data_IF_241191594932
#
_entry.id   IF_241191594932
#
_cell.length_a   1.000
_cell.length_b   1.000
_cell.length_c   1.000
_cell.angle_alpha   90.00
_cell.angle_beta   90.00
_cell.angle_gamma   90.00
#
_symmetry.space_group_name_H-M   'P 1'
#
loop_
_entity.id
_entity.type
_entity.pdbx_description
1 polymer ?
#
# COMPACT_ATOMS: atom_id res chain seq x y z
N UNK A 1 -30.62 -7.26 18.60
CA UNK A 1 -29.40 -6.78 19.11
C UNK A 1 -28.30 -6.45 18.08
N UNK A 2 -28.32 -5.32 17.92
CA UNK A 2 -27.39 -5.08 16.75
C UNK A 2 -26.10 -3.50 16.95
N UNK A 3 -26.92 -2.94 17.96
CA UNK A 3 -25.95 -1.99 18.35
C UNK A 3 -24.22 -2.21 18.60
N UNK A 4 -24.26 -3.00 19.03
CA UNK A 4 -22.64 -3.52 19.48
C UNK A 4 -21.27 -3.67 18.66
N UNK A 5 -21.76 -4.29 17.31
CA UNK A 5 -21.18 -4.38 16.23
C UNK A 5 -20.65 -3.31 15.86
N UNK A 6 -21.60 -2.07 15.47
CA UNK A 6 -20.51 -1.01 14.97
C UNK A 6 -19.83 -0.41 15.73
N UNK A 7 -19.94 -0.42 16.63
CA UNK A 7 -18.78 0.12 17.76
C UNK A 7 -17.56 -0.14 18.32
N UNK A 8 -17.21 -2.17 17.55
CA UNK A 8 -16.06 -2.47 17.45
C UNK A 8 -15.41 -2.22 16.08
N UNK A 9 -16.22 -1.91 14.91
CA UNK A 9 -15.64 -1.74 14.09
C UNK A 9 -15.35 -0.12 13.17
N UNK A 10 -15.55 0.50 14.45
CA UNK A 10 -15.14 1.87 14.54
C UNK A 10 -13.67 2.24 15.24
N UNK A 11 -13.69 1.03 16.64
CA UNK A 11 -12.85 1.58 17.92
C UNK A 11 -11.43 1.01 17.14
N UNK A 12 -11.53 -0.37 16.43
CA UNK A 12 -10.16 -0.90 15.95
C UNK A 12 -9.25 -0.03 14.46
N UNK A 13 -10.57 0.97 13.83
CA UNK A 13 -9.59 1.54 12.67
C UNK A 13 -8.93 2.65 13.71
N UNK A 14 -9.42 3.21 14.67
CA UNK A 14 -8.85 4.57 15.22
C UNK A 14 -7.93 3.64 16.22
N UNK A 15 -8.02 2.86 16.87
CA UNK A 15 -6.65 2.06 17.39
C UNK A 15 -5.38 1.86 16.69
N UNK A 16 -5.61 1.04 15.25
CA UNK A 16 -5.35 0.42 14.48
C UNK A 16 -4.14 2.14 13.95
N UNK A 17 -5.13 2.42 13.25
CA UNK A 17 -4.46 4.09 13.45
C UNK A 17 -3.28 4.80 14.23
N UNK A 18 -3.52 4.52 15.78
CA UNK A 18 -2.59 5.08 16.63
C UNK A 18 -1.65 3.89 16.99
N UNK A 19 -1.78 2.56 16.58
CA UNK A 19 -0.48 1.66 16.69
C UNK A 19 0.50 1.83 15.34
N UNK A 20 0.32 2.33 14.23
CA UNK A 20 1.07 2.98 13.35
C UNK A 20 1.52 3.92 13.66
N UNK A 21 1.62 4.96 14.59
CA UNK A 21 2.37 6.39 14.66
C UNK A 21 3.91 5.52 15.76
N UNK A 22 3.08 4.29 16.61
CA UNK A 22 4.37 3.79 17.42
C UNK A 22 5.21 2.96 16.66
N UNK A 23 5.91 3.28 15.16
CA UNK A 23 6.28 2.05 14.31
C UNK A 23 7.53 3.16 14.11
N UNK A 24 7.74 4.07 14.93
CA UNK A 24 9.26 4.61 14.34
C UNK A 24 10.16 4.24 15.94
N UNK A 25 10.97 3.59 14.72
CA UNK A 25 12.91 3.68 15.86
C UNK A 25 13.65 1.99 15.48
N UNK A 26 13.32 2.07 13.73
CA UNK A 26 14.78 1.34 13.47
C UNK A 26 15.03 1.51 11.96
N UNK A 27 15.98 2.05 11.47
CA UNK A 27 17.43 2.46 12.22
C UNK A 27 18.18 3.30 11.36
N UNK A 28 19.05 3.77 11.77
CA UNK A 28 20.16 4.95 10.97
C UNK A 28 20.89 4.42 9.86
N UNK A 29 20.93 4.27 8.60
CA UNK A 29 21.59 4.44 7.83
C UNK A 29 22.17 5.61 6.90
N UNK A 30 23.60 5.71 7.50
CA UNK A 30 23.83 7.49 6.83
C UNK A 30 24.43 7.51 5.37
N UNK A 31 22.83 8.42 4.55
CA UNK A 31 22.82 8.38 3.44
C UNK A 31 21.42 9.84 3.10
N UNK A 32 21.37 10.86 3.20
CA UNK A 32 20.71 11.78 3.50
C UNK A 32 19.30 11.59 4.80
N UNK A 33 19.98 12.25 5.61
CA UNK A 33 19.03 12.32 6.61
C UNK A 33 17.69 13.17 6.38
N UNK A 34 18.28 14.00 5.81
CA UNK A 34 17.02 15.19 5.07
C UNK A 34 16.07 14.63 3.81
N UNK A 35 16.64 13.94 3.25
CA UNK A 35 15.61 12.62 2.41
C UNK A 35 14.36 11.67 3.34
N UNK A 36 15.07 11.08 3.89
CA UNK A 36 14.37 10.60 4.94
C UNK A 36 13.63 11.49 5.95
N UNK A 37 13.70 12.59 6.61
CA UNK A 37 12.98 13.22 7.56
C UNK A 37 11.79 14.01 6.31
N UNK A 38 12.40 14.71 5.24
CA UNK A 38 11.39 14.84 3.88
C UNK A 38 10.67 13.36 4.14
N UNK A 39 10.51 12.92 3.62
CA UNK A 39 9.87 11.55 3.23
C UNK A 39 8.72 11.44 4.53
N UNK A 40 9.51 11.78 5.73
CA UNK A 40 8.47 11.56 6.83
C UNK A 40 7.51 12.62 6.97
N UNK A 41 8.13 13.80 6.37
CA UNK A 41 7.19 15.35 6.86
C UNK A 41 6.38 15.69 5.84
N UNK A 42 6.84 14.90 4.45
CA UNK A 42 6.12 15.73 3.33
C UNK A 42 5.76 14.07 3.14
N UNK A 43 5.92 13.50 2.35
CA UNK A 43 6.27 11.91 2.32
C UNK A 43 6.62 11.25 1.07
N UNK A 44 6.60 10.19 1.34
CA UNK A 44 7.58 9.39 0.42
C UNK A 44 7.07 8.75 -1.02
N UNK A 45 7.62 8.65 -2.33
CA UNK A 45 6.56 8.46 -3.73
C UNK A 45 6.64 6.67 -3.54
N UNK A 46 5.21 6.46 -3.29
CA UNK A 46 4.42 5.20 -3.24
C UNK A 46 4.33 4.71 -5.08
N UNK A 47 4.68 5.90 -5.75
CA UNK A 47 4.54 4.80 -7.35
C UNK A 47 5.49 3.96 -7.29
N UNK A 48 5.29 2.28 -7.70
CA UNK A 48 6.20 1.47 -7.86
C UNK A 48 4.77 0.48 -8.17
N UNK A 49 6.24 -0.78 -7.62
CA UNK A 49 5.66 -2.29 -7.64
C UNK A 49 6.17 -2.78 -6.46
N UNK A 50 5.48 -3.30 -5.48
CA UNK A 50 6.10 -4.00 -4.40
C UNK A 50 5.59 -5.80 -4.20
N UNK A 51 6.14 -6.52 -3.79
CA UNK A 51 6.19 -7.93 -3.48
C UNK A 51 6.24 -8.39 -2.18
N UNK A 52 5.15 -8.36 -1.13
CA UNK A 52 5.14 -9.89 -0.51
C UNK A 52 5.93 -10.83 -0.10
N UNK A 53 6.24 -11.43 0.80
CA UNK A 53 6.82 -12.54 1.16
C UNK A 53 6.02 -13.74 0.90
N UNK A 54 7.00 -14.91 -0.65
CA UNK A 54 5.84 -15.69 -1.33
C UNK A 54 5.82 -17.15 -0.37
N UNK A 55 6.33 -16.66 0.83
CA UNK A 55 5.87 -17.77 1.82
C UNK A 55 4.46 -17.44 2.88
N UNK A 56 4.05 -16.19 3.19
CA UNK A 56 3.21 -15.65 3.58
C UNK A 56 1.80 -15.50 2.71
N UNK A 57 0.82 -16.18 3.30
CA UNK A 57 -0.47 -15.67 3.08
C UNK A 57 -0.82 -14.24 2.93
N UNK A 58 -1.75 -13.94 1.68
CA UNK A 58 -1.69 -12.04 1.66
C UNK A 58 -1.63 -11.73 -0.06
N UNK A 59 -1.66 -10.82 -0.54
CA UNK A 59 -1.30 -9.81 -1.53
C UNK A 59 -0.09 -10.55 -2.07
N UNK A 60 0.03 -11.00 -3.09
CA UNK A 60 1.94 -11.73 -3.45
C UNK A 60 2.04 -9.92 -3.75
N UNK A 61 1.47 -9.45 -5.23
CA UNK A 61 2.08 -8.39 -5.66
C UNK A 61 1.08 -7.13 -5.47
N UNK A 62 1.35 -6.02 -5.35
CA UNK A 62 0.35 -4.80 -5.54
C UNK A 62 1.40 -3.29 -6.51
N UNK A 63 0.97 -2.79 -7.43
CA UNK A 63 1.47 -1.85 -7.57
C UNK A 63 0.26 -0.31 -7.54
N UNK A 64 1.32 0.69 -7.47
CA UNK A 64 0.57 2.03 -7.13
C UNK A 64 0.88 2.99 -8.55
N UNK A 65 0.58 4.10 -8.54
CA UNK A 65 0.62 4.97 -9.82
C UNK A 65 -0.85 6.54 -9.38
N UNK A 66 -0.23 7.08 -10.31
CA UNK A 66 -1.15 8.08 -10.97
C UNK A 66 -1.06 8.09 -11.92
N UNK A 67 -1.95 7.94 -12.89
CA UNK A 67 -2.18 8.40 -14.56
C UNK A 67 -3.11 9.09 -14.24
N UNK A 68 -2.77 9.83 -15.53
CA UNK A 68 -3.62 11.06 -15.82
C UNK A 68 -4.41 12.29 -14.87
N UNK A 69 -3.71 12.04 -13.71
CA UNK A 69 -3.93 12.48 -12.30
C UNK A 69 -5.10 11.85 -11.52
N UNK A 70 -4.97 10.76 -12.25
CA UNK A 70 -6.32 9.39 -11.43
C UNK A 70 -5.53 8.92 -10.41
N UNK A 71 -5.39 8.47 -9.20
CA UNK A 71 -4.55 7.52 -8.53
C UNK A 71 -5.19 6.31 -8.81
N UNK A 72 -4.24 5.36 -8.84
CA UNK A 72 -4.71 3.97 -9.07
C UNK A 72 -3.53 2.91 -8.23
N UNK A 73 -4.28 1.49 -7.90
CA UNK A 73 -3.49 -0.01 -7.69
C UNK A 73 -4.19 -0.82 -8.51
N UNK A 74 -3.30 -1.40 -7.78
CA UNK A 74 -3.92 -3.02 -8.45
C UNK A 74 -3.00 -3.81 -7.64
N UNK A 75 -3.55 -4.94 -7.00
CA UNK A 75 -2.98 -6.46 -6.29
C UNK A 75 -3.20 -7.65 -7.02
N UNK A 76 -2.53 -8.45 -7.15
CA UNK A 76 -2.87 -10.28 -7.37
C UNK A 76 -2.15 -10.83 -6.24
N UNK A 77 -2.77 -11.70 -6.18
CA UNK A 77 -2.43 -12.89 -5.04
C UNK A 77 -2.20 -14.03 -5.97
N UNK A 78 -2.91 -14.28 -6.98
CA UNK A 78 -1.93 -15.62 -7.63
C UNK A 78 -1.84 -14.63 -9.51
N UNK A 79 -1.65 -15.86 -10.38
CA UNK A 79 -1.27 -15.26 -11.25
C UNK A 79 -3.32 -15.78 -11.73
N UNK A 80 -3.26 -14.29 -12.72
CA UNK A 80 -5.29 -14.27 -13.28
C UNK A 80 -5.82 -13.75 -11.96
N UNK A 81 -5.57 -13.68 -11.16
CA UNK A 81 -6.58 -13.28 -9.89
C UNK A 81 -5.86 -12.06 -9.22
N UNK A 82 -6.86 -10.88 -9.77
CA UNK A 82 -6.63 -9.15 -9.97
C UNK A 82 -7.45 -8.72 -9.01
N UNK A 83 -7.00 -7.84 -8.45
CA UNK A 83 -8.24 -6.70 -8.01
C UNK A 83 -7.32 -5.34 -8.29
N UNK A 84 -8.30 -4.42 -8.52
CA UNK A 84 -7.89 -2.94 -8.71
C UNK A 84 -8.88 -2.12 -8.18
N UNK A 85 -8.41 -0.55 -8.08
CA UNK A 85 -9.45 0.87 -7.76
C UNK A 85 -8.53 1.41 -7.58
N UNK A 86 -8.96 2.81 -7.28
CA UNK A 86 -8.07 4.36 -6.68
C UNK A 86 -7.97 3.80 -5.13
N UNK A 87 -7.09 5.01 -4.57
CA UNK A 87 -6.43 5.22 -3.70
C UNK A 87 -6.74 6.86 -3.46
N UNK A 88 -6.24 6.97 -2.28
CA UNK A 88 -7.02 8.61 -1.13
C UNK A 88 -5.96 8.79 -0.54
N UNK A 89 -5.68 9.67 -0.61
CA UNK A 89 -4.30 10.53 0.69
C UNK A 89 -5.27 10.75 1.85
N UNK A 90 -4.29 10.56 2.86
CA UNK A 90 -5.14 11.19 4.36
C UNK A 90 -3.92 12.12 4.58
N UNK A 91 -4.33 12.23 5.73
CA UNK A 91 -3.57 13.50 6.39
C UNK A 91 -2.20 13.25 6.75
N UNK A 92 -2.10 11.74 7.09
CA UNK A 92 -0.31 11.29 7.17
C UNK A 92 -0.38 11.30 5.73
N UNK A 93 1.03 11.82 5.15
CA UNK A 93 1.39 11.67 4.17
C UNK A 93 1.75 10.25 3.08
N UNK A 94 1.79 9.50 4.29
CA UNK A 94 2.34 8.07 4.37
C UNK A 94 1.10 7.47 4.49
N UNK A 95 0.09 7.53 4.30
CA UNK A 95 -0.89 6.22 4.85
C UNK A 95 -2.03 6.49 3.90
N UNK A 96 -2.41 5.64 3.17
CA UNK A 96 -3.47 6.07 1.77
C UNK A 96 -4.50 4.86 2.24
N UNK A 97 -5.68 5.06 1.87
CA UNK A 97 -6.64 4.26 1.95
C UNK A 97 -7.33 3.97 0.17
N UNK A 98 -7.43 2.37 0.28
CA UNK A 98 -8.10 1.41 -1.10
C UNK A 98 -9.22 1.39 -0.85
N UNK A 99 -9.51 2.02 -2.52
CA UNK A 99 -10.99 1.48 -2.29
C UNK A 99 -11.06 0.60 -4.07
N UNK A 100 -12.15 0.06 -4.25
CA UNK A 100 -12.31 -1.00 -5.14
C UNK A 100 -13.01 -0.08 -6.40
N UNK A 101 -13.23 -0.53 -7.41
CA UNK A 101 -14.15 0.34 -8.68
C UNK A 101 -15.00 0.77 -8.66
N UNK A 102 -16.27 0.46 -7.33
CA UNK A 102 -17.02 1.14 -6.85
C UNK A 102 -17.14 2.00 -5.76
N UNK A 103 -15.72 2.44 -5.60
CA UNK A 103 -15.40 3.61 -4.80
C UNK A 103 -15.78 3.08 -2.80
N UNK A 104 -15.47 1.69 -2.45
CA UNK A 104 -15.71 1.13 -1.53
C UNK A 104 -14.54 1.46 -0.85
N UNK A 105 -14.02 1.36 0.84
CA UNK A 105 -12.60 1.27 1.43
C UNK A 105 -12.61 0.00 1.58
N UNK A 106 -11.77 -0.75 0.79
CA UNK A 106 -11.30 -2.15 0.76
C UNK A 106 -9.95 -2.28 1.58
N UNK A 107 -8.97 -1.56 2.14
CA UNK A 107 -8.36 -1.08 2.66
C UNK A 107 -7.02 -0.09 2.95
N UNK A 108 -6.04 -0.15 3.67
CA UNK A 108 -5.38 1.21 3.66
C UNK A 108 -4.00 0.48 3.67
N UNK A 109 -2.73 1.33 2.99
CA UNK A 109 -1.60 1.43 3.17
C UNK A 109 -0.62 2.26 3.99
N UNK A 110 0.24 1.86 4.69
CA UNK A 110 1.64 2.71 5.38
C UNK A 110 2.57 2.31 4.96
N UNK A 111 3.42 3.37 3.92
CA UNK A 111 4.46 3.44 3.33
C UNK A 111 5.90 3.55 4.66
N UNK A 112 6.23 2.97 5.01
CA UNK A 112 7.17 3.30 5.55
C UNK A 112 8.57 3.99 5.48
N UNK A 113 8.96 3.73 3.99
CA UNK A 113 9.79 4.19 3.08
C UNK A 113 9.71 3.85 1.76
N UNK A 114 9.98 5.00 0.82
CA UNK A 114 10.81 4.99 -0.18
C UNK A 114 12.10 5.84 -0.66
N UNK A 115 12.81 5.11 -1.44
CA UNK A 115 14.39 5.93 -1.75
C UNK A 115 14.22 6.51 -3.35
N UNK A 116 15.20 6.98 -3.90
CA UNK A 116 15.07 7.17 -4.82
C UNK A 116 16.18 6.18 -5.85
N UNK A 117 16.99 5.33 -4.97
CA UNK A 117 17.34 4.07 -5.95
C UNK A 117 16.49 3.07 -6.17
N UNK A 118 15.02 3.31 -5.50
CA UNK A 118 14.26 2.22 -5.99
C UNK A 118 13.76 0.87 -4.68
N UNK A 119 14.30 1.48 -3.53
CA UNK A 119 14.40 0.39 -2.39
C UNK A 119 13.00 1.43 -1.45
N UNK A 120 12.18 0.66 -0.69
CA UNK A 120 10.78 1.03 -0.48
C UNK A 120 10.29 -0.50 0.39
N UNK A 121 9.25 -0.36 1.24
CA UNK A 121 8.66 -1.18 2.23
C UNK A 121 7.50 0.41 2.49
N UNK A 122 6.21 -0.80 2.30
CA UNK A 122 4.64 -0.79 2.77
C UNK A 122 4.18 -1.78 3.40
N UNK A 123 3.45 -1.59 4.46
CA UNK A 123 2.41 -2.28 5.00
C UNK A 123 0.96 -2.35 4.53
N UNK A 124 0.23 -3.26 3.95
CA UNK A 124 -0.86 -3.16 3.61
C UNK A 124 -1.83 -3.84 4.16
N UNK A 125 -3.37 -3.42 4.75
CA UNK A 125 -4.12 -4.22 5.15
C UNK A 125 -5.17 -4.16 4.14
N UNK A 126 -5.61 -5.25 3.55
CA UNK A 126 -6.92 -5.77 2.50
C UNK A 126 -7.92 -6.69 3.23
N UNK A 127 -9.08 -6.08 3.24
CA UNK A 127 -10.01 -6.65 3.77
C UNK A 127 -10.46 -6.82 5.10
N UNK A 128 -10.23 -8.17 5.79
CA UNK A 128 -10.49 -8.85 7.17
C UNK A 128 -9.14 -9.36 7.09
N UNK A 129 -8.15 -9.21 6.27
CA UNK A 129 -7.26 -9.89 6.50
C UNK A 129 -5.94 -9.46 7.44
N UNK A 130 -4.82 -10.13 7.34
CA UNK A 130 -4.05 -9.27 8.12
C UNK A 130 -2.76 -8.32 7.24
N UNK A 131 -1.81 -7.67 8.18
CA UNK A 131 -1.23 -6.48 7.81
C UNK A 131 -0.02 -7.41 6.69
N UNK A 132 0.29 -7.01 6.14
CA UNK A 132 1.65 -7.94 5.28
C UNK A 132 2.77 -6.84 4.96
N UNK A 133 3.34 -7.00 5.16
CA UNK A 133 4.86 -6.07 4.66
C UNK A 133 4.70 -6.45 3.69
N UNK A 134 4.89 -5.37 2.38
CA UNK A 134 5.50 -5.52 0.84
C UNK A 134 6.99 -4.78 0.84
N UNK A 135 7.78 -5.27 -0.01
CA UNK A 135 8.96 -4.69 -0.40
C UNK A 135 8.72 -3.87 -1.99
N UNK A 136 9.54 -3.14 -2.00
CA UNK A 136 9.39 -2.22 -2.80
C UNK A 136 10.83 -2.95 -4.00
N UNK A 137 9.90 -3.75 -5.49
CA UNK A 137 10.80 -4.58 -6.18
C UNK A 137 10.78 -3.77 -7.31
N UNK A 138 9.96 -3.03 -8.04
CA UNK A 138 10.11 -1.49 -9.19
C UNK A 138 9.80 -0.09 -8.95
N UNK A 139 10.58 0.55 -9.40
CA UNK A 139 9.90 1.95 -9.55
C UNK A 139 8.62 2.11 -10.48
N UNK A 140 9.03 1.12 -11.71
CA UNK A 140 7.33 1.42 -12.70
C UNK A 140 6.67 0.60 -12.32
N UNK A 141 5.53 1.01 -11.92
CA UNK A 141 4.34 -0.32 -11.54
C UNK A 141 4.32 -1.20 -12.87
N UNK A 142 4.25 -2.37 -12.47
CA UNK A 142 4.07 -3.41 -13.18
C UNK A 142 2.66 -3.65 -13.21
N UNK A 143 1.81 -3.70 -14.20
CA UNK A 143 0.97 -4.38 -14.22
C UNK A 143 0.89 -5.39 -15.04
N UNK A 144 0.34 -6.47 -14.12
CA UNK A 144 0.16 -7.84 -15.14
C UNK A 144 -0.56 -7.64 -16.43
N UNK A 145 0.48 -7.05 -17.20
CA UNK A 145 -0.14 -7.15 -19.13
C UNK A 145 -0.84 -8.68 -19.34
N UNK A 146 -1.98 -8.70 -19.00
CA UNK A 146 -2.67 -10.16 -19.43
C UNK A 146 -3.16 -10.04 -20.87
N UNK A 147 -2.46 -10.15 -22.02
CA UNK A 147 -2.60 -10.57 -23.31
C UNK A 147 -3.28 -9.57 -24.81
N UNK A 148 -2.42 -8.77 -25.26
CA UNK A 148 -2.45 -9.27 -26.82
C UNK A 148 -1.51 -8.91 -27.60
N UNK A 149 -0.77 -10.09 -27.33
CA UNK A 149 0.03 -10.84 -28.26
C UNK A 149 0.14 -12.32 -28.12
N UNK A 150 -1.18 -12.83 -28.68
CA UNK A 150 -1.22 -14.44 -29.11
C UNK A 150 -2.47 -13.82 -30.30
N UNK A 151 -2.10 -12.85 -31.55
CA UNK A 151 -2.76 -13.08 -32.53
C UNK A 151 -1.30 -12.14 -33.86
N UNK A 152 -0.60 -13.01 -34.34
CA UNK A 152 -0.09 -13.00 -35.82
C UNK A 152 0.69 -13.88 -35.83
#
# INVERSE_FOLDING_TARGET
MERKKLFVRVGIGVAGALLLVGIFAVANAVGDSNAMRRGIDEGFELRGTYQGDPGRDGIGTIAFQTLDGEPSWEASKAPGAHVKGAFKETVDPNIYVLEDESGNGVGWVHLAYSDAQGAGALYVRYGAGDLVEMRKVDRVPGYMRYDNERNT
#
